data_IF_485056836668
#
_entry.id   IF_485056836668
#
_cell.length_a   1.000
_cell.length_b   1.000
_cell.length_c   1.000
_cell.angle_alpha   90.00
_cell.angle_beta   90.00
_cell.angle_gamma   90.00
#
_symmetry.space_group_name_H-M   'P 1'
#
loop_
_entity.id
_entity.type
_entity.pdbx_description
1 polymer ?
#
# COMPACT_ATOMS: atom_id res chain seq x y z
N UNK A 1 -0.68 -3.18 38.79
CA UNK A 1 -0.29 -3.20 37.73
C UNK A 1 -0.89 -2.80 36.74
N UNK A 2 -1.21 -1.77 36.33
CA UNK A 2 -1.98 -1.06 35.11
C UNK A 2 -1.77 -2.09 33.78
N UNK A 3 -3.13 -2.98 33.48
CA UNK A 3 -2.66 -3.91 32.22
C UNK A 3 -2.11 -2.87 31.10
N UNK A 4 -0.98 -3.56 30.15
CA UNK A 4 -0.41 -2.81 28.94
C UNK A 4 -1.97 -2.49 28.18
N UNK A 5 -2.23 -1.08 27.53
CA UNK A 5 -3.27 -0.99 26.32
C UNK A 5 -3.05 -2.08 25.42
N UNK A 6 -4.02 -2.85 24.86
CA UNK A 6 -4.12 -3.30 23.70
C UNK A 6 -3.12 -2.97 22.67
N UNK A 7 -2.34 -3.31 22.34
CA UNK A 7 -1.91 -3.12 21.05
C UNK A 7 -2.66 -3.63 19.72
N UNK A 8 -3.27 -1.95 19.32
CA UNK A 8 -4.12 -1.78 18.05
C UNK A 8 -3.11 -1.98 17.00
N UNK A 9 -3.02 -2.77 16.54
CA UNK A 9 -2.38 -2.92 14.91
C UNK A 9 -2.42 -1.95 14.18
N UNK A 10 -1.53 -0.51 14.25
CA UNK A 10 -1.80 0.71 13.66
C UNK A 10 -1.42 -0.04 12.02
N UNK A 11 -2.50 -0.41 11.40
CA UNK A 11 -2.71 -0.43 9.91
C UNK A 11 -1.95 0.84 9.21
N UNK A 12 -0.90 0.58 8.52
CA UNK A 12 -0.04 2.15 8.22
C UNK A 12 -1.60 2.55 6.91
N UNK A 13 -1.48 3.59 7.44
CA UNK A 13 -2.77 4.77 6.94
C UNK A 13 -2.34 5.04 5.31
N UNK A 14 -3.10 4.93 4.67
CA UNK A 14 -2.81 5.23 3.23
C UNK A 14 -2.69 6.52 2.65
N UNK A 15 -3.17 7.31 3.54
CA UNK A 15 -2.72 9.19 3.01
C UNK A 15 -1.98 9.37 4.33
N UNK A 16 -1.80 10.50 3.97
CA UNK A 16 -1.05 11.81 5.04
C UNK A 16 -2.01 12.23 5.74
N UNK A 17 -2.45 12.08 6.86
CA UNK A 17 -3.62 12.41 7.70
C UNK A 17 -4.22 14.32 7.07
N UNK A 18 -5.41 14.63 6.71
CA UNK A 18 -5.68 16.09 5.63
C UNK A 18 -4.91 17.38 6.43
N UNK A 19 -4.94 17.23 7.81
CA UNK A 19 -4.44 18.33 8.66
C UNK A 19 -2.41 18.21 8.43
N UNK A 20 -2.09 17.12 8.19
CA UNK A 20 -0.28 16.85 8.00
C UNK A 20 -0.06 17.17 6.13
N UNK A 21 -1.02 16.75 5.55
CA UNK A 21 -1.07 16.90 3.89
C UNK A 21 -1.04 18.54 3.82
N UNK A 22 -2.14 19.52 4.64
CA UNK A 22 -2.66 20.70 4.43
C UNK A 22 -1.37 21.52 4.57
N UNK A 23 -0.36 20.89 5.99
CA UNK A 23 0.91 21.68 6.49
C UNK A 23 1.77 21.17 5.57
N UNK A 24 1.94 19.74 5.30
CA UNK A 24 3.48 20.01 4.72
C UNK A 24 3.26 20.77 3.69
N UNK A 25 2.51 21.16 2.09
CA UNK A 25 1.58 22.04 1.64
C UNK A 25 2.17 23.52 2.00
N UNK A 26 1.07 23.63 3.02
CA UNK A 26 1.73 25.32 3.65
C UNK A 26 3.05 25.48 3.77
N UNK A 27 3.87 24.24 4.64
CA UNK A 27 5.42 24.52 4.74
C UNK A 27 6.27 24.56 3.72
N UNK A 28 6.18 23.88 2.49
CA UNK A 28 6.58 24.01 1.26
C UNK A 28 6.55 25.49 0.53
N UNK A 29 5.24 25.42 0.78
CA UNK A 29 4.87 27.42 0.00
C UNK A 29 5.73 28.34 0.99
N UNK A 30 6.08 28.24 2.00
CA UNK A 30 6.69 29.19 2.81
C UNK A 30 7.57 30.03 2.56
N UNK A 31 8.85 29.71 1.69
CA UNK A 31 9.52 30.33 0.72
C UNK A 31 9.42 31.31 -0.01
N UNK A 32 7.95 31.12 -0.80
CA UNK A 32 7.15 32.06 -1.72
C UNK A 32 6.30 32.61 -1.07
N UNK A 33 5.22 32.10 -0.32
CA UNK A 33 4.40 33.23 0.64
C UNK A 33 5.12 34.47 1.23
N UNK A 34 6.40 34.07 1.78
CA UNK A 34 7.43 34.76 2.24
C UNK A 34 8.38 35.75 1.51
N UNK A 35 8.19 35.68 0.33
CA UNK A 35 9.27 36.38 -0.51
C UNK A 35 10.63 36.09 -0.57
N UNK A 36 11.09 34.37 -0.17
CA UNK A 36 11.81 34.44 0.21
C UNK A 36 12.77 34.71 1.15
N UNK A 37 12.25 35.31 2.82
CA UNK A 37 12.55 35.40 3.79
C UNK A 37 12.40 34.12 4.72
N UNK A 38 11.49 33.18 4.46
CA UNK A 38 11.40 32.04 5.42
C UNK A 38 12.24 31.11 4.57
N UNK A 39 12.45 30.73 4.09
CA UNK A 39 13.70 29.81 2.95
C UNK A 39 14.41 29.23 4.07
N UNK A 40 15.52 29.71 4.85
CA UNK A 40 16.85 29.31 5.48
C UNK A 40 16.03 28.66 6.67
N UNK A 41 15.10 28.83 7.22
CA UNK A 41 14.17 28.45 8.47
C UNK A 41 13.13 27.49 7.89
N UNK A 42 12.43 27.28 6.74
CA UNK A 42 12.26 26.22 6.03
C UNK A 42 12.89 24.94 6.44
N UNK A 43 13.93 24.96 5.94
CA UNK A 43 15.18 24.03 5.16
C UNK A 43 15.70 23.37 6.88
N UNK A 44 16.06 24.69 7.51
CA UNK A 44 16.81 24.31 8.90
C UNK A 44 15.29 24.03 10.30
N UNK A 45 14.17 23.85 10.09
CA UNK A 45 13.27 23.10 10.50
C UNK A 45 13.56 21.59 9.86
N UNK A 46 13.19 20.91 8.38
CA UNK A 46 13.23 20.07 7.50
C UNK A 46 14.76 19.51 8.35
N UNK A 47 15.80 20.25 8.15
CA UNK A 47 17.07 19.44 8.71
C UNK A 47 17.26 18.92 10.62
N UNK A 48 16.29 19.71 11.22
CA UNK A 48 16.28 19.02 12.94
C UNK A 48 15.54 17.87 12.58
N UNK A 49 13.80 17.91 11.73
CA UNK A 49 13.11 16.72 11.44
C UNK A 49 13.69 15.83 11.26
N UNK A 50 14.90 15.49 10.28
CA UNK A 50 15.16 14.40 9.63
C UNK A 50 16.63 14.25 9.04
N UNK A 51 17.29 15.05 10.11
CA UNK A 51 19.41 14.87 10.56
C UNK A 51 19.35 14.20 9.11
N UNK A 52 19.70 14.57 7.82
CA UNK A 52 20.11 14.32 6.05
C UNK A 52 21.44 15.36 5.54
N UNK A 53 22.51 14.15 5.37
CA UNK A 53 23.52 15.71 4.77
C UNK A 53 23.15 16.12 3.32
N UNK A 54 22.28 16.03 2.82
CA UNK A 54 21.57 16.74 1.54
C UNK A 54 20.42 18.03 2.43
N UNK A 55 19.89 18.26 3.59
CA UNK A 55 19.32 18.99 4.08
C UNK A 55 20.56 19.96 4.85
N UNK A 56 21.42 19.20 5.10
CA UNK A 56 22.75 20.11 5.86
C UNK A 56 23.13 20.99 4.58
N UNK A 57 23.73 20.57 3.64
CA UNK A 57 24.22 21.32 2.61
C UNK A 57 22.85 22.47 2.12
N UNK A 58 22.07 22.09 1.72
CA UNK A 58 20.87 22.99 1.54
C UNK A 58 20.30 23.95 2.47
N UNK A 59 20.48 23.85 3.65
CA UNK A 59 20.51 24.73 5.03
C UNK A 59 21.91 25.61 4.76
N UNK A 60 22.48 25.76 4.85
CA UNK A 60 24.01 26.03 4.56
C UNK A 60 23.96 27.40 3.18
N UNK A 61 24.16 26.29 2.12
CA UNK A 61 23.56 27.50 1.00
C UNK A 61 22.25 28.46 1.01
N UNK A 62 21.13 28.34 1.23
CA UNK A 62 19.77 29.10 1.36
C UNK A 62 20.75 30.04 2.77
N UNK A 63 20.85 29.46 3.54
CA UNK A 63 21.75 30.52 4.68
C UNK A 63 22.48 31.81 4.46
N UNK A 64 23.42 31.20 3.57
CA UNK A 64 24.42 31.63 2.82
C UNK A 64 24.06 32.87 2.31
N UNK A 65 22.90 32.52 1.07
CA UNK A 65 22.23 33.07 0.18
C UNK A 65 21.90 34.21 0.83
N UNK A 66 20.77 33.89 2.24
CA UNK A 66 20.04 34.81 2.70
C UNK A 66 21.08 35.93 3.39
N UNK A 67 22.30 35.57 3.89
CA UNK A 67 23.08 36.29 4.44
C UNK A 67 23.80 37.20 3.25
N UNK A 68 23.74 37.19 2.42
CA UNK A 68 24.45 37.92 0.97
C UNK A 68 23.38 38.91 1.00
N UNK A 69 22.35 38.64 0.96
CA UNK A 69 20.70 39.27 0.53
C UNK A 69 21.17 40.33 1.29
N UNK A 70 21.53 39.41 2.91
CA UNK A 70 20.82 41.06 3.99
C UNK A 70 22.28 42.09 3.27
N UNK A 71 23.64 41.58 3.46
CA UNK A 71 24.67 42.09 3.51
C UNK A 71 24.68 43.07 2.53
N UNK A 72 24.03 42.92 1.42
CA UNK A 72 23.92 43.78 0.08
C UNK A 72 22.77 44.96 0.53
N UNK A 73 21.91 44.39 1.38
CA UNK A 73 20.56 45.54 1.67
C UNK A 73 20.80 47.08 1.80
N UNK A 74 21.35 47.20 2.31
CA UNK A 74 22.18 48.69 3.18
C UNK A 74 22.48 49.53 1.99
N UNK A 75 23.18 49.17 1.09
CA UNK A 75 23.88 49.73 -0.35
C UNK A 75 23.17 49.63 -1.56
N UNK A 76 21.50 49.43 -1.42
CA UNK A 76 20.55 49.21 -2.44
C UNK A 76 20.34 51.04 -2.51
N UNK A 77 20.79 51.69 -3.97
CA UNK A 77 20.55 52.95 -4.15
C UNK A 77 21.91 53.89 -3.75
N UNK A 78 22.86 52.95 -3.40
CA UNK A 78 24.21 53.75 -3.83
C UNK A 78 25.42 52.90 -4.36
N UNK A 79 24.79 51.57 -4.93
CA UNK A 79 25.29 51.56 -6.28
C UNK A 79 24.82 50.86 -7.07
N UNK A 80 25.42 51.15 -8.34
CA UNK A 80 24.78 50.58 -9.61
C UNK A 80 24.46 49.06 -9.69
N UNK A 81 23.36 48.41 -9.86
CA UNK A 81 22.93 47.04 -9.62
C UNK A 81 23.00 46.58 -8.61
N UNK A 82 22.76 47.13 -7.10
CA UNK A 82 22.87 45.87 -6.07
C UNK A 82 21.31 45.95 -5.72
N UNK A 83 20.46 46.87 -6.82
CA UNK A 83 18.82 46.34 -6.76
C UNK A 83 18.50 44.88 -7.31
N UNK A 84 19.17 45.20 -8.41
CA UNK A 84 19.18 43.59 -9.49
C UNK A 84 20.18 42.71 -8.54
N UNK A 85 20.88 42.61 -8.15
CA UNK A 85 21.57 41.58 -7.30
C UNK A 85 20.28 41.51 -6.17
N UNK A 86 19.75 42.30 -5.39
CA UNK A 86 19.31 41.79 -4.35
C UNK A 86 18.10 40.69 -5.29
N UNK A 87 17.16 41.65 -6.34
CA UNK A 87 16.22 40.99 -6.32
C UNK A 87 16.43 39.58 -7.08
N UNK A 88 17.36 39.01 -7.70
CA UNK A 88 17.91 38.08 -8.11
C UNK A 88 17.73 36.90 -6.42
N UNK A 89 19.06 37.30 -5.96
CA UNK A 89 18.72 36.56 -4.53
C UNK A 89 17.12 36.31 -4.15
N UNK A 90 16.45 37.46 -4.28
CA UNK A 90 14.79 37.12 -3.66
C UNK A 90 14.17 36.33 -4.26
N UNK A 91 14.60 36.24 -5.65
CA UNK A 91 13.97 35.11 -7.02
C UNK A 91 14.17 33.54 -6.52
N UNK A 92 15.29 33.46 -6.03
CA UNK A 92 16.15 32.43 -5.96
C UNK A 92 15.43 31.68 -4.55
N UNK A 93 15.45 32.64 -3.47
CA UNK A 93 14.97 31.98 -2.13
C UNK A 93 13.76 31.87 -2.45
N UNK A 94 13.04 32.57 -3.12
CA UNK A 94 11.60 32.87 -2.82
C UNK A 94 11.07 30.90 -4.14
N UNK A 95 11.48 31.27 -5.34
CA UNK A 95 11.37 30.03 -6.02
C UNK A 95 12.21 28.94 -6.19
N UNK A 96 13.42 29.05 -6.38
CA UNK A 96 13.88 27.79 -6.47
C UNK A 96 13.67 27.43 -4.64
N UNK A 97 14.19 28.25 -3.71
CA UNK A 97 13.45 27.31 -2.01
C UNK A 97 12.08 26.41 -2.57
N UNK A 98 10.97 27.41 -2.82
CA UNK A 98 9.66 26.84 -2.51
C UNK A 98 9.84 25.18 -4.36
N UNK A 99 10.53 25.71 -4.99
CA UNK A 99 10.11 24.68 -5.88
C UNK A 99 11.06 23.18 -5.12
N UNK A 100 12.44 23.59 -4.45
CA UNK A 100 13.41 22.72 -4.11
C UNK A 100 12.59 21.93 -2.43
N UNK A 101 11.77 23.17 -1.88
CA UNK A 101 11.08 22.31 -0.79
C UNK A 101 9.65 21.33 -1.02
N UNK A 102 9.06 21.77 -2.55
CA UNK A 102 8.27 20.85 -2.72
C UNK A 102 8.57 19.44 -3.17
N UNK A 103 9.93 19.38 -4.01
CA UNK A 103 10.51 18.04 -4.42
C UNK A 103 11.20 17.47 -2.96
N UNK A 104 11.55 17.94 -1.64
CA UNK A 104 11.71 17.11 -0.61
C UNK A 104 10.32 17.08 -0.12
N UNK A 105 9.55 17.61 -0.20
CA UNK A 105 7.95 17.50 0.70
C UNK A 105 7.94 16.14 1.29
N UNK A 106 7.85 15.34 0.32
CA UNK A 106 7.64 13.93 0.42
C UNK A 106 8.44 13.40 1.41
N UNK A 107 9.94 13.38 1.58
CA UNK A 107 11.38 12.51 2.44
C UNK A 107 10.67 13.56 3.39
N UNK A 108 10.24 14.47 3.85
CA UNK A 108 10.33 15.18 5.19
C UNK A 108 9.15 14.76 6.07
N UNK A 109 7.70 14.54 5.11
CA UNK A 109 6.82 14.44 5.59
C UNK A 109 6.26 12.82 6.17
N UNK A 110 6.18 12.22 4.94
CA UNK A 110 6.70 10.75 4.70
C UNK A 110 7.61 9.97 4.40
N UNK A 111 8.56 9.58 5.12
CA UNK A 111 9.57 9.20 5.57
C UNK A 111 9.89 7.85 5.61
N UNK A 112 8.55 6.80 5.38
CA UNK A 112 8.69 5.67 5.24
C UNK A 112 7.94 4.85 4.24
N UNK A 113 7.87 6.36 2.75
CA UNK A 113 7.39 5.94 1.93
C UNK A 113 5.85 5.23 1.92
N UNK A 114 4.81 5.60 3.45
CA UNK A 114 3.43 4.66 3.53
C UNK A 114 2.48 5.19 2.82
N UNK A 115 2.40 6.65 2.61
CA UNK A 115 1.24 7.05 2.33
C UNK A 115 1.30 7.06 0.35
N UNK A 116 2.39 6.04 -0.01
CA UNK A 116 2.33 6.13 -1.59
C UNK A 116 1.30 4.33 -1.44
N UNK A 117 1.54 3.75 -0.52
CA UNK A 117 0.47 2.34 -0.79
C UNK A 117 -0.84 2.53 -0.17
N UNK A 118 -1.20 2.21 -1.26
CA UNK A 118 -3.16 2.48 -1.55
C UNK A 118 -3.88 1.09 -1.23
N UNK A 119 -3.66 0.68 0.60
CA UNK A 119 -3.95 -0.26 1.06
C UNK A 119 -5.53 -0.56 0.67
N UNK A 120 -6.24 0.57 0.30
CA UNK A 120 -7.52 0.75 0.44
C UNK A 120 -7.86 -0.04 -0.67
N UNK A 121 -7.10 0.24 -2.05
CA UNK A 121 -7.57 -0.27 -3.38
C UNK A 121 -7.20 -2.09 -3.29
N UNK A 122 -6.10 -2.13 -2.24
CA UNK A 122 -5.71 -3.42 -2.07
C UNK A 122 -6.79 -3.74 -1.28
N UNK A 123 -7.48 -3.54 -0.08
CA UNK A 123 -8.31 -4.21 0.67
C UNK A 123 -10.00 -3.67 0.08
N UNK A 124 -10.08 -3.59 -0.65
CA UNK A 124 -11.12 -3.47 -2.04
C UNK A 124 -10.85 -4.36 -2.99
N UNK A 125 -9.84 -4.73 -3.74
CA UNK A 125 -9.73 -5.59 -4.73
C UNK A 125 -9.65 -6.98 -3.77
N UNK A 126 -9.81 -7.36 -2.64
CA UNK A 126 -9.52 -8.36 -1.48
C UNK A 126 -11.30 -8.62 -0.98
N UNK A 127 -11.79 -7.57 -1.04
CA UNK A 127 -13.64 -7.45 -0.94
C UNK A 127 -14.10 -7.89 -2.32
N UNK A 128 -13.93 -7.34 -3.32
CA UNK A 128 -14.32 -8.19 -4.43
C UNK A 128 -13.48 -9.33 -4.80
N UNK A 129 -12.61 -9.73 -4.67
CA UNK A 129 -12.69 -11.39 -4.50
C UNK A 129 -13.50 -12.35 -3.98
N UNK A 130 -13.65 -12.11 -2.30
CA UNK A 130 -14.65 -12.39 -1.25
C UNK A 130 -16.11 -12.73 -2.17
N UNK A 131 -16.45 -11.33 -2.64
CA UNK A 131 -17.65 -11.41 -2.91
C UNK A 131 -18.31 -12.31 -3.91
N UNK A 132 -17.08 -11.87 -5.39
CA UNK A 132 -16.87 -13.18 -6.24
C UNK A 132 -17.08 -14.71 -5.72
N UNK A 133 -16.23 -15.31 -4.65
CA UNK A 133 -16.37 -16.03 -4.28
C UNK A 133 -17.58 -16.67 -4.04
N UNK A 134 -18.52 -15.90 -2.79
CA UNK A 134 -19.59 -16.44 -2.71
C UNK A 134 -20.62 -16.53 -3.25
N UNK A 135 -20.60 -15.49 -4.26
CA UNK A 135 -21.46 -15.60 -5.75
C UNK A 135 -21.05 -16.84 -6.06
N UNK A 136 -20.10 -17.18 -6.62
CA UNK A 136 -19.29 -18.63 -7.60
C UNK A 136 -20.14 -19.55 -6.48
N UNK A 137 -20.19 -19.23 -5.25
CA UNK A 137 -20.80 -20.69 -4.28
C UNK A 137 -21.86 -20.78 -4.85
N UNK A 138 -22.74 -19.89 -4.22
CA UNK A 138 -24.61 -19.84 -4.41
C UNK A 138 -24.89 -20.01 -5.84
N UNK A 139 -23.87 -19.91 -6.79
CA UNK A 139 -23.91 -20.38 -8.13
C UNK A 139 -24.24 -21.79 -7.97
N UNK A 140 -22.78 -22.74 -7.77
CA UNK A 140 -22.55 -24.02 -7.63
C UNK A 140 -23.39 -24.61 -7.17
N UNK A 141 -24.08 -24.08 -5.74
CA UNK A 141 -25.09 -24.60 -4.36
C UNK A 141 -26.78 -25.09 -5.55
N UNK A 142 -27.03 -23.42 -6.04
CA UNK A 142 -28.15 -23.46 -7.01
C UNK A 142 -28.10 -24.58 -7.98
N UNK A 143 -27.12 -24.34 -9.03
CA UNK A 143 -27.18 -24.98 -10.25
C UNK A 143 -25.75 -25.77 -10.40
N UNK A 144 -25.47 -26.63 -9.67
CA UNK A 144 -23.76 -27.82 -9.87
C UNK A 144 -23.90 -28.19 -11.57
N UNK A 145 -24.81 -28.51 -12.40
CA UNK A 145 -24.72 -28.23 -13.58
C UNK A 145 -24.36 -27.03 -14.81
N UNK A 146 -24.59 -25.41 -14.52
CA UNK A 146 -23.95 -24.60 -14.42
C UNK A 146 -22.80 -24.60 -14.36
N UNK A 147 -22.60 -24.65 -13.11
CA UNK A 147 -20.96 -24.78 -12.12
C UNK A 147 -19.97 -25.40 -13.06
N UNK A 148 -20.39 -26.52 -13.61
CA UNK A 148 -19.30 -27.04 -14.05
C UNK A 148 -19.15 -26.78 -15.46
N UNK A 149 -20.42 -25.99 -16.74
CA UNK A 149 -20.25 -25.69 -17.75
C UNK A 149 -19.02 -24.67 -17.37
N UNK A 150 -19.15 -23.70 -16.55
CA UNK A 150 -18.73 -22.27 -16.74
C UNK A 150 -17.40 -22.71 -15.51
N UNK A 151 -16.63 -23.89 -15.27
CA UNK A 151 -15.61 -24.34 -14.89
C UNK A 151 -15.27 -23.56 -13.62
N UNK A 152 -16.20 -23.28 -12.79
CA UNK A 152 -15.81 -22.66 -11.16
C UNK A 152 -15.31 -23.65 -10.36
N UNK A 153 -14.01 -23.16 -9.56
CA UNK A 153 -13.18 -24.00 -9.03
C UNK A 153 -11.97 -24.77 -9.87
N UNK A 154 -11.71 -24.25 -11.14
CA UNK A 154 -11.35 -25.21 -11.99
C UNK A 154 -9.90 -24.32 -12.65
N UNK A 155 -9.04 -23.63 -11.92
CA UNK A 155 -7.69 -23.10 -12.39
C UNK A 155 -6.52 -23.85 -13.38
N UNK A 156 -6.81 -25.10 -13.33
CA UNK A 156 -6.23 -25.79 -14.64
C UNK A 156 -6.94 -25.59 -15.50
N UNK A 157 -8.25 -24.97 -16.18
CA UNK A 157 -8.92 -24.93 -17.23
C UNK A 157 -8.23 -23.57 -17.59
N UNK A 158 -9.05 -22.94 -18.90
CA UNK A 158 -9.28 -22.03 -19.39
C UNK A 158 -10.59 -21.28 -18.78
N UNK A 159 -9.92 -20.20 -18.14
CA UNK A 159 -11.15 -19.50 -17.37
C UNK A 159 -12.77 -19.12 -18.09
N UNK A 160 -14.03 -19.01 -17.57
CA UNK A 160 -14.46 -18.51 -18.60
C UNK A 160 -15.19 -17.89 -17.83
N UNK A 161 -15.36 -18.40 -16.37
CA UNK A 161 -16.23 -17.13 -15.19
C UNK A 161 -15.00 -17.01 -13.96
N UNK A 162 -15.16 -16.01 -13.91
CA UNK A 162 -14.75 -15.62 -12.40
C UNK A 162 -14.91 -15.43 -10.96
N UNK A 163 -15.26 -16.77 -10.74
CA UNK A 163 -14.71 -17.36 -10.18
C UNK A 163 -13.91 -16.60 -7.89
N UNK A 164 -13.56 -15.60 -8.41
CA UNK A 164 -13.12 -15.25 -7.14
C UNK A 164 -11.63 -16.04 -6.60
N UNK A 165 -11.71 -17.48 -7.52
CA UNK A 165 -10.08 -17.91 -7.21
C UNK A 165 -10.40 -19.01 -6.34
N UNK A 166 -11.67 -19.75 -6.34
CA UNK A 166 -11.95 -20.90 -5.78
C UNK A 166 -11.40 -22.06 -6.68
N UNK A 167 -11.21 -23.57 -5.88
CA UNK A 167 -11.00 -24.37 -5.85
C UNK A 167 -11.97 -25.60 -6.29
N UNK A 168 -12.62 -26.54 -7.21
CA UNK A 168 -13.32 -27.60 -6.85
C UNK A 168 -12.22 -28.88 -6.43
N UNK A 169 -13.02 -29.02 -4.64
CA UNK A 169 -11.75 -29.92 -4.64
C UNK A 169 -12.34 -31.45 -5.11
N UNK A 170 -13.30 -31.36 -5.83
CA UNK A 170 -13.86 -32.81 -6.09
C UNK A 170 -13.46 -33.13 -7.50
N UNK A 171 -13.29 -32.44 -8.23
CA UNK A 171 -13.04 -32.17 -9.78
C UNK A 171 -11.39 -31.51 -10.50
N UNK A 172 -10.85 -30.59 -9.75
CA UNK A 172 -9.63 -30.32 -9.81
C UNK A 172 -8.29 -31.46 -9.78
N UNK A 173 -7.66 -30.99 -10.37
CA UNK A 173 -6.14 -32.11 -10.49
C UNK A 173 -5.59 -31.83 -9.43
N UNK A 174 -4.47 -33.24 -8.58
CA UNK A 174 -3.89 -32.26 -7.69
C UNK A 174 -2.99 -31.61 -7.78
N UNK A 175 -2.18 -30.93 -8.86
CA UNK A 175 -1.75 -29.46 -8.99
C UNK A 175 -2.77 -28.22 -9.07
N UNK A 176 -3.64 -28.09 -8.66
CA UNK A 176 -4.29 -26.93 -8.73
C UNK A 176 -4.81 -27.26 -7.00
N UNK A 177 -4.99 -28.36 -7.05
CA UNK A 177 -5.24 -28.23 -5.31
C UNK A 177 -4.15 -27.43 -4.17
N UNK A 178 -3.22 -27.66 -4.53
CA UNK A 178 -2.07 -26.95 -4.21
C UNK A 178 -2.01 -25.60 -3.87
N UNK A 179 -3.16 -25.18 -4.98
CA UNK A 179 -3.42 -23.72 -4.95
C UNK A 179 -4.19 -23.05 -3.74
N UNK A 180 -4.62 -24.08 -2.48
CA UNK A 180 -5.53 -24.08 -1.90
C UNK A 180 -4.27 -23.91 -0.61
N UNK A 181 -4.52 -22.69 0.15
CA UNK A 181 -3.92 -22.32 1.40
C UNK A 181 -3.64 -23.82 2.28
N UNK A 182 -2.01 -23.92 2.42
CA UNK A 182 -1.43 -25.02 3.24
C UNK A 182 -1.65 -26.69 2.57
N UNK A 183 -2.13 -26.39 1.44
CA UNK A 183 -2.32 -27.67 0.85
C UNK A 183 -0.91 -28.39 0.14
N UNK A 184 -0.42 -28.95 0.83
CA UNK A 184 0.87 -29.52 -0.06
C UNK A 184 0.93 -30.27 -1.32
N UNK A 185 1.98 -30.87 -2.10
CA UNK A 185 1.47 -32.15 -3.21
C UNK A 185 1.21 -33.52 -2.62
N UNK A 186 1.73 -33.79 -1.53
CA UNK A 186 1.47 -34.82 -0.92
C UNK A 186 -0.29 -35.10 -0.03
N UNK A 187 -0.40 -34.17 0.59
CA UNK A 187 -1.98 -33.40 0.80
C UNK A 187 -2.64 -33.60 -0.52
N UNK A 188 -2.38 -32.98 -1.87
CA UNK A 188 -3.12 -32.84 -2.69
C UNK A 188 -3.29 -34.09 -3.82
N UNK A 189 -2.34 -34.94 -3.82
CA UNK A 189 -2.25 -36.48 -3.90
C UNK A 189 -3.14 -37.63 -2.83
N UNK A 190 -3.28 -36.85 -1.52
CA UNK A 190 -4.24 -37.69 -1.04
C UNK A 190 -5.29 -37.62 -0.79
N UNK A 191 -5.95 -36.39 -1.04
CA UNK A 191 -6.84 -36.07 -1.34
C UNK A 191 -7.71 -36.44 -2.87
N UNK A 192 -6.97 -36.60 -3.98
CA UNK A 192 -7.38 -36.96 -5.02
C UNK A 192 -7.37 -38.76 -4.99
N UNK A 193 -6.79 -39.01 -4.38
CA UNK A 193 -7.01 -40.77 -4.18
C UNK A 193 -8.21 -40.91 -3.65
N UNK A 194 -8.37 -40.21 -2.05
CA UNK A 194 -9.54 -40.15 -1.38
C UNK A 194 -10.73 -39.99 -1.77
N UNK A 195 -10.69 -39.02 -2.72
CA UNK A 195 -12.32 -38.42 -3.20
C UNK A 195 -12.41 -40.05 -4.67
N UNK A 196 -11.52 -40.52 -5.22
CA UNK A 196 -11.75 -41.57 -5.64
C UNK A 196 -12.42 -42.66 -5.19
N UNK A 197 -12.24 -43.17 -4.12
CA UNK A 197 -12.37 -44.30 -3.12
C UNK A 197 -14.17 -43.67 -2.26
N UNK A 198 -14.26 -42.45 -2.21
CA UNK A 198 -15.23 -42.22 -1.38
C UNK A 198 -16.70 -41.26 -2.43
N UNK A 199 -16.12 -41.00 -3.79
CA UNK A 199 -17.30 -40.55 -4.51
C UNK A 199 -17.26 -39.11 -4.18
N UNK A 200 -16.41 -38.18 -4.03
CA UNK A 200 -15.77 -36.82 -3.81
C UNK A 200 -16.30 -36.42 -2.11
N UNK A 201 -16.11 -35.63 -2.11
CA UNK A 201 -16.43 -34.65 -0.53
C UNK A 201 -17.44 -33.86 -0.74
N UNK A 202 -18.41 -33.39 0.73
CA UNK A 202 -19.60 -32.44 1.03
C UNK A 202 -19.12 -31.32 1.28
N UNK A 203 -18.09 -31.53 2.15
CA UNK A 203 -17.92 -30.13 2.70
C UNK A 203 -16.01 -30.16 3.06
N UNK A 204 -15.66 -29.01 4.43
CA UNK A 204 -14.42 -28.47 4.15
C UNK A 204 -14.19 -29.58 5.20
N UNK A 205 -15.03 -29.76 6.14
CA UNK A 205 -15.07 -30.42 7.46
C UNK A 205 -15.26 -32.26 7.33
N UNK A 206 -15.67 -32.76 6.20
CA UNK A 206 -15.19 -33.64 5.87
C UNK A 206 -14.55 -34.13 4.87
N UNK A 207 -13.87 -32.99 3.87
CA UNK A 207 -12.98 -32.93 3.57
C UNK A 207 -11.40 -33.85 4.53
N UNK A 208 -11.46 -32.86 5.88
CA UNK A 208 -10.33 -32.56 6.35
C UNK A 208 -10.91 -33.73 6.97
N UNK A 209 -11.82 -34.51 7.71
CA UNK A 209 -12.12 -35.84 8.89
C UNK A 209 -11.53 -37.31 7.88
N UNK A 210 -12.08 -37.19 6.51
CA UNK A 210 -12.00 -38.36 5.64
C UNK A 210 -9.90 -37.98 5.13
N UNK A 211 -9.79 -37.25 4.65
CA UNK A 211 -8.47 -37.14 3.74
C UNK A 211 -7.95 -36.49 5.33
N UNK A 212 -7.96 -36.32 6.36
CA UNK A 212 -6.81 -36.61 7.73
C UNK A 212 -6.49 -34.89 7.83
N UNK A 213 -6.57 -34.50 7.15
CA UNK A 213 -6.15 -32.79 7.34
C UNK A 213 -5.74 -32.55 8.41
N UNK A 214 -4.48 -31.44 8.80
CA UNK A 214 -4.70 -30.99 9.99
C UNK A 214 -5.46 -30.17 10.30
N UNK A 215 -5.78 -29.68 11.74
CA UNK A 215 -7.47 -29.42 11.96
C UNK A 215 -6.92 -27.50 11.58
N UNK A 216 -5.41 -26.85 11.96
CA UNK A 216 -5.75 -25.51 11.14
C UNK A 216 -5.88 -25.18 9.59
N UNK A 217 -6.24 -26.40 9.13
CA UNK A 217 -6.22 -25.93 7.70
C UNK A 217 -7.62 -25.94 7.09
N UNK A 218 -8.58 -26.27 7.98
CA UNK A 218 -10.43 -26.67 7.35
C UNK A 218 -10.53 -24.88 7.24
N UNK A 219 -10.57 -24.37 8.26
CA UNK A 219 -10.88 -22.61 8.42
C UNK A 219 -10.48 -21.92 7.35
N UNK A 220 -9.22 -22.34 7.07
CA UNK A 220 -8.66 -21.65 4.84
C UNK A 220 -9.32 -22.04 3.70
N UNK A 221 -9.56 -23.08 4.05
CA UNK A 221 -10.28 -24.55 3.05
C UNK A 221 -12.03 -23.95 2.84
N UNK A 222 -12.57 -23.66 3.63
CA UNK A 222 -13.80 -22.79 3.60
C UNK A 222 -13.67 -21.62 2.69
N UNK A 223 -12.39 -20.50 2.79
CA UNK A 223 -13.07 -19.78 2.39
C UNK A 223 -12.65 -19.24 0.52
N UNK A 224 -11.78 -20.92 0.45
CA UNK A 224 -11.25 -20.91 -1.09
C UNK A 224 -11.73 -22.90 -2.25
N UNK A 225 -12.15 -23.46 -0.81
CA UNK A 225 -12.18 -24.65 -1.58
C UNK A 225 -14.18 -24.65 -2.06
N UNK A 226 -14.36 -25.05 -3.25
CA UNK A 226 -15.80 -25.16 -3.55
C UNK A 226 -16.00 -27.03 -4.09
N UNK A 227 -17.03 -27.45 -3.17
CA UNK A 227 -17.73 -28.93 -3.30
C UNK A 227 -18.62 -29.36 -4.31
N UNK A 228 -18.13 -29.46 -5.52
CA UNK A 228 -19.27 -29.37 -6.82
C UNK A 228 -19.26 -30.87 -6.89
N UNK A 229 -20.59 -31.18 -6.88
CA UNK A 229 -20.95 -33.03 -7.23
C UNK A 229 -21.25 -33.00 -8.52
#
# INVERSE_FOLDING_TARGET
MNAPAPYDPRVPSDSMPPGRAALSVTWAALPFLTLGYATPFTFAAALLWRRSVHLLVSTAAYVGVFALMLFLLPDIGKEDGTERAVGVLLFVLAVVGCAHAFIIRRRVFDPHGLSAVDNEAVVERVKRQRMLRDKARELAASDPGLARELRIGRPDLPRQYNDGGLVDVNHAPARALTLLPGITPELASRIERVRAETGGFMSAEELSAIAGLPPGLTGDLVDYAVFIR
#
